data_IF_489082321881
#
_entry.id   IF_489082321881
#
_cell.length_a   1.000
_cell.length_b   1.000
_cell.length_c   1.000
_cell.angle_alpha   90.00
_cell.angle_beta   90.00
_cell.angle_gamma   90.00
#
_symmetry.space_group_name_H-M   'P 1'
#
loop_
_entity.id
_entity.type
_entity.pdbx_description
1 polymer ?
#
# COMPACT_ATOMS: atom_id res chain seq x y z
N UNK A 1 -28.19 7.55 -0.32
CA UNK A 1 -27.58 8.62 -0.04
C UNK A 1 -26.22 7.64 1.17
N UNK A 2 -25.15 8.19 0.11
CA UNK A 2 -23.80 7.29 0.20
C UNK A 2 -23.40 8.54 0.14
N UNK A 3 -22.54 8.97 1.77
CA UNK A 3 -21.24 10.36 2.09
C UNK A 3 -19.82 9.36 1.32
N UNK A 4 -19.51 9.86 0.38
CA UNK A 4 -18.40 9.98 -0.31
C UNK A 4 -17.52 10.49 0.66
N UNK A 5 -16.20 9.87 1.28
CA UNK A 5 -15.26 9.87 2.19
C UNK A 5 -14.23 10.30 0.99
N UNK A 6 -13.81 11.02 0.65
CA UNK A 6 -12.59 11.60 -0.08
C UNK A 6 -11.62 10.67 0.88
N UNK A 7 -10.31 10.03 1.44
CA UNK A 7 -9.25 10.27 2.16
C UNK A 7 -8.19 10.59 0.86
N UNK A 8 -7.94 11.86 0.95
CA UNK A 8 -6.68 12.39 0.17
C UNK A 8 -5.41 12.31 1.05
N UNK A 9 -5.13 11.02 0.99
CA UNK A 9 -3.88 10.05 1.73
C UNK A 9 -2.69 11.13 1.61
N UNK A 10 -2.27 11.84 1.98
CA UNK A 10 -0.94 12.90 1.95
C UNK A 10 -0.01 11.43 2.26
N UNK A 11 0.65 10.89 0.89
CA UNK A 11 1.49 10.34 1.06
C UNK A 11 2.83 10.79 0.73
N UNK A 12 3.72 11.39 1.75
CA UNK A 12 4.77 12.04 1.96
C UNK A 12 5.49 10.65 1.46
N UNK A 13 6.32 10.18 -0.02
CA UNK A 13 7.24 9.89 0.06
C UNK A 13 8.86 10.40 -0.06
N UNK A 14 9.81 9.95 0.13
CA UNK A 14 11.14 11.03 0.57
C UNK A 14 12.26 10.16 -0.82
N UNK A 15 12.63 10.83 -1.84
CA UNK A 15 13.45 10.14 -3.06
C UNK A 15 13.07 10.54 -4.08
N UNK A 16 14.02 10.15 -5.04
CA UNK A 16 13.68 10.36 -6.74
C UNK A 16 12.83 9.49 -7.02
N UNK A 17 12.26 9.62 -8.43
CA UNK A 17 11.50 8.81 -8.68
C UNK A 17 9.69 8.37 -8.06
N UNK A 18 9.68 9.10 -6.95
CA UNK A 18 8.28 8.82 -6.14
C UNK A 18 6.89 9.05 -6.98
N UNK A 19 7.21 9.87 -8.25
CA UNK A 19 6.20 10.22 -8.90
C UNK A 19 5.24 8.83 -9.85
N UNK A 20 6.12 7.82 -10.06
CA UNK A 20 6.13 6.80 -10.54
C UNK A 20 5.28 5.59 -9.40
N UNK A 21 5.54 5.54 -7.90
CA UNK A 21 5.08 4.71 -7.68
C UNK A 21 3.24 5.31 -7.19
N UNK A 22 3.28 6.52 -7.19
CA UNK A 22 1.64 7.08 -7.31
C UNK A 22 0.95 7.14 -8.72
N UNK A 23 2.21 6.75 -10.00
CA UNK A 23 1.14 6.75 -11.86
C UNK A 23 0.08 6.02 -11.92
N UNK A 24 -0.95 5.91 -12.54
CA UNK A 24 -1.59 5.32 -12.96
C UNK A 24 -1.05 4.25 -13.94
N UNK A 25 -0.10 4.55 -14.56
CA UNK A 25 0.53 3.59 -15.80
C UNK A 25 1.60 2.67 -14.96
N UNK A 26 1.55 1.42 -15.32
CA UNK A 26 2.20 0.34 -15.02
C UNK A 26 3.67 0.37 -15.77
N UNK A 27 3.29 0.86 -16.97
CA UNK A 27 4.68 0.79 -17.19
C UNK A 27 6.03 1.72 -17.40
N UNK A 28 5.61 2.42 -15.51
CA UNK A 28 6.77 3.32 -14.90
C UNK A 28 6.82 2.77 -14.10
N UNK A 29 7.96 2.71 -13.43
CA UNK A 29 8.14 1.92 -11.95
C UNK A 29 9.47 3.18 -11.39
N UNK A 30 9.35 2.98 -10.09
CA UNK A 30 10.38 3.26 -9.12
C UNK A 30 11.67 2.45 -9.21
N UNK A 31 12.61 2.49 -9.66
CA UNK A 31 13.70 2.02 -9.49
C UNK A 31 14.45 2.37 -8.03
N UNK A 32 15.28 1.15 -6.84
CA UNK A 32 16.48 2.01 -6.26
C UNK A 32 17.35 2.07 -6.43
N UNK A 33 18.49 2.53 -6.12
CA UNK A 33 19.86 3.14 -6.12
C UNK A 33 20.27 2.94 -4.93
N UNK A 34 21.26 1.87 -4.41
CA UNK A 34 21.97 1.92 -2.94
C UNK A 34 21.85 0.12 -2.82
N UNK A 35 22.42 0.16 -1.44
CA UNK A 35 22.82 -0.88 -0.83
C UNK A 35 21.81 -1.67 -0.32
N UNK A 36 21.60 -2.89 -0.43
CA UNK A 36 20.17 -3.61 0.54
C UNK A 36 20.24 -3.49 1.77
N UNK A 37 19.19 -3.43 2.45
CA UNK A 37 17.27 -3.57 1.71
C UNK A 37 17.47 -2.25 1.48
N UNK A 38 16.55 -2.09 0.25
CA UNK A 38 15.79 -0.82 -0.50
C UNK A 38 14.46 -0.83 0.73
N UNK A 39 14.51 0.68 0.83
CA UNK A 39 13.67 1.17 1.27
C UNK A 39 12.56 2.31 1.09
N UNK A 40 11.60 1.87 0.89
CA UNK A 40 10.48 2.62 1.08
C UNK A 40 9.79 3.45 2.18
N UNK A 41 9.51 4.53 2.36
CA UNK A 41 9.11 4.76 3.62
C UNK A 41 7.54 6.18 3.61
N UNK A 42 6.14 5.84 3.58
CA UNK A 42 5.57 6.10 3.63
C UNK A 42 4.86 7.25 4.79
N UNK A 43 4.93 8.36 5.34
CA UNK A 43 4.60 9.41 6.24
C UNK A 43 3.06 9.91 6.12
N UNK A 44 2.71 9.60 7.27
CA UNK A 44 0.98 10.02 7.46
C UNK A 44 1.53 11.28 8.76
N UNK A 45 0.39 12.38 8.35
CA UNK A 45 0.72 13.38 9.38
C UNK A 45 0.37 13.44 10.67
N UNK A 46 -0.39 12.23 10.80
CA UNK A 46 -1.33 11.66 12.29
C UNK A 46 -1.45 10.58 12.51
N UNK A 47 -2.43 9.38 13.52
CA UNK A 47 -1.96 8.51 13.08
C UNK A 47 -3.29 7.71 12.71
N UNK A 48 -3.15 7.17 11.68
CA UNK A 48 -4.26 6.83 10.67
C UNK A 48 -4.87 5.38 10.93
N UNK A 49 -5.56 5.23 10.53
CA UNK A 49 -6.05 3.52 10.48
C UNK A 49 -5.90 3.02 9.06
N UNK A 50 -4.63 1.64 9.46
CA UNK A 50 -4.35 1.13 7.98
C UNK A 50 -4.88 -0.30 8.19
N UNK A 51 -5.44 -0.69 6.82
CA UNK A 51 -5.84 -2.03 6.68
C UNK A 51 -5.06 -2.59 6.02
N UNK A 52 -4.52 -2.64 4.50
CA UNK A 52 -3.58 -2.91 3.80
C UNK A 52 -2.54 -2.42 2.93
N UNK A 53 -1.35 -2.12 2.54
CA UNK A 53 -0.94 -2.28 1.29
C UNK A 53 -0.93 -2.85 0.06
N UNK A 54 -1.56 -2.50 -1.09
CA UNK A 54 -1.21 -3.25 -1.82
C UNK A 54 0.18 -2.63 -2.97
N UNK A 55 1.25 -3.32 -3.95
CA UNK A 55 1.90 -2.89 -4.75
C UNK A 55 2.02 -4.31 -5.94
N UNK A 56 2.07 -3.00 -7.15
CA UNK A 56 2.39 -3.74 -8.27
C UNK A 56 3.70 -4.77 -8.67
N UNK A 57 3.71 -5.69 -9.03
CA UNK A 57 5.14 -6.13 -9.34
C UNK A 57 4.52 -7.18 -10.68
N UNK A 58 5.41 -7.05 -11.38
CA UNK A 58 5.93 -7.83 -12.92
C UNK A 58 6.60 -8.80 -13.09
N UNK A 59 7.13 -9.62 -12.67
CA UNK A 59 8.21 -10.52 -12.66
C UNK A 59 8.31 -11.14 -14.01
N UNK A 60 7.10 -10.94 -15.08
CA UNK A 60 7.63 -11.19 -16.64
C UNK A 60 8.59 -9.44 -17.49
N UNK A 61 8.03 -8.78 -16.99
CA UNK A 61 8.98 -7.54 -16.91
C UNK A 61 10.01 -7.23 -16.34
N UNK A 62 9.79 -7.61 -15.30
CA UNK A 62 11.28 -6.67 -14.13
C UNK A 62 12.56 -7.70 -14.05
N UNK A 63 12.27 -9.44 -14.24
CA UNK A 63 12.62 -10.56 -14.35
C UNK A 63 13.86 -10.24 -12.66
N UNK A 64 15.13 -9.97 -12.43
CA UNK A 64 15.33 -10.14 -11.14
C UNK A 64 15.66 -8.50 -10.43
N UNK A 65 14.93 -7.83 -11.10
CA UNK A 65 14.55 -6.61 -10.12
C UNK A 65 13.42 -6.50 -9.54
N UNK A 66 12.56 -7.92 -9.47
CA UNK A 66 11.29 -7.92 -9.22
C UNK A 66 11.89 -8.45 -7.40
N UNK A 67 11.01 -7.92 -6.61
CA UNK A 67 11.20 -8.24 -5.16
C UNK A 67 10.74 -9.74 -4.88
N UNK A 68 11.45 -10.37 -4.01
CA UNK A 68 10.84 -11.99 -3.68
C UNK A 68 10.88 -11.94 -2.26
N UNK A 69 11.64 -10.71 -1.34
CA UNK A 69 11.04 -10.85 -0.11
C UNK A 69 10.62 -9.50 1.07
N UNK A 70 9.78 -9.01 1.39
CA UNK A 70 10.04 -7.60 1.63
C UNK A 70 9.56 -7.91 3.08
N UNK A 71 9.97 -6.69 3.68
CA UNK A 71 8.93 -6.87 5.04
C UNK A 71 8.51 -5.24 5.26
N UNK A 72 7.55 -5.10 6.31
CA UNK A 72 6.71 -4.29 6.31
C UNK A 72 6.46 -3.66 7.76
N UNK A 73 6.76 -2.59 8.24
CA UNK A 73 7.01 -1.92 9.17
C UNK A 73 5.96 -1.03 9.79
N UNK A 74 5.10 -0.94 10.61
CA UNK A 74 4.50 -0.26 11.33
C UNK A 74 4.94 1.11 12.47
N UNK A 75 4.80 2.31 12.53
CA UNK A 75 5.22 2.85 13.35
C UNK A 75 5.04 4.25 13.96
N UNK A 76 5.31 4.69 15.05
CA UNK A 76 5.07 5.66 15.91
C UNK A 76 5.61 7.18 15.01
N UNK A 77 6.76 6.38 14.66
CA UNK A 77 7.65 7.35 13.92
C UNK A 77 8.75 6.39 13.10
N UNK A 78 9.51 7.09 12.68
CA UNK A 78 10.96 6.38 11.76
C UNK A 78 11.64 6.22 12.76
N UNK A 79 11.57 6.05 14.05
CA UNK A 79 12.94 5.93 15.28
C UNK A 79 12.18 4.64 16.16
N UNK A 80 10.73 4.78 16.35
CA UNK A 80 9.88 4.26 16.45
C UNK A 80 8.94 3.17 16.10
N UNK A 81 9.48 1.87 15.34
CA UNK A 81 8.85 0.74 14.36
C UNK A 81 8.79 -0.48 15.16
N UNK A 82 7.26 -0.68 14.81
CA UNK A 82 7.12 -2.09 15.73
C UNK A 82 7.62 -3.59 14.74
N UNK A 83 7.20 -4.35 15.16
CA UNK A 83 7.69 -5.75 15.02
C UNK A 83 7.26 -5.80 13.40
N UNK A 84 7.97 -5.81 12.50
CA UNK A 84 8.31 -6.50 11.28
C UNK A 84 7.33 -7.70 9.95
N UNK A 85 6.36 -7.28 9.50
CA UNK A 85 6.03 -8.21 9.07
C UNK A 85 6.54 -9.12 7.58
N UNK A 86 7.25 -10.00 7.41
CA UNK A 86 7.77 -10.41 6.29
C UNK A 86 6.84 -11.38 5.39
N UNK A 87 7.04 -10.95 4.24
CA UNK A 87 6.10 -10.84 3.10
C UNK A 87 7.21 -11.39 2.04
N UNK A 88 6.36 -12.60 1.62
CA UNK A 88 7.53 -13.35 -0.13
C UNK A 88 6.60 -13.71 -1.36
N UNK A 89 7.40 -13.48 -2.38
CA UNK A 89 6.51 -13.40 -3.70
C UNK A 89 7.22 -14.50 -4.10
N UNK A 90 6.53 -15.14 -5.14
CA UNK A 90 6.98 -16.37 -6.13
C UNK A 90 6.36 -15.82 -6.97
N UNK A 91 7.30 -14.91 -8.20
CA UNK A 91 7.00 -14.54 -9.95
C UNK A 91 5.94 -13.97 -9.40
N UNK A 92 5.49 -12.76 -9.15
CA UNK A 92 4.19 -11.82 -8.34
C UNK A 92 4.10 -11.15 -10.12
N UNK A 93 2.77 -11.48 -10.93
CA UNK A 93 2.47 -10.72 -11.81
C UNK A 93 1.15 -10.02 -11.48
N UNK A 94 1.09 -8.90 -11.36
CA UNK A 94 -0.06 -7.82 -10.51
C UNK A 94 0.00 -7.33 -9.47
N UNK A 95 -0.96 -6.71 -8.88
CA UNK A 95 -1.66 -6.27 -7.99
C UNK A 95 -0.95 -7.71 -6.67
N UNK A 96 -0.36 -7.11 -5.72
CA UNK A 96 -0.07 -8.04 -4.45
C UNK A 96 -0.71 -7.25 -3.36
N UNK A 97 -1.47 -7.94 -2.43
CA UNK A 97 -2.55 -7.47 -1.41
C UNK A 97 -1.58 -7.86 -0.06
N UNK A 98 -1.09 -6.85 0.47
CA UNK A 98 -0.65 -7.24 2.00
C UNK A 98 -1.80 -7.30 3.19
N UNK A 99 -1.81 -7.76 3.97
CA UNK A 99 -2.68 -7.40 4.92
C UNK A 99 -2.01 -6.67 6.39
N UNK A 100 -2.19 -5.71 6.57
CA UNK A 100 -1.82 -5.29 7.59
C UNK A 100 -2.75 -4.90 9.45
N UNK A 101 -3.40 -5.65 9.27
CA UNK A 101 -4.66 -5.86 10.19
C UNK A 101 -4.03 -6.61 11.56
N UNK A 102 -4.61 -5.99 12.64
CA UNK A 102 -3.85 -6.55 14.02
C UNK A 102 -4.42 -8.07 13.54
N UNK A 103 -3.70 -9.28 13.60
CA UNK A 103 -3.77 -10.72 13.54
C UNK A 103 -4.99 -11.42 14.74
N UNK A 104 -5.02 -10.15 15.87
CA UNK A 104 -5.47 -11.03 16.74
C UNK A 104 -6.95 -10.37 16.92
N UNK A 105 -7.22 -9.24 16.19
CA UNK A 105 -8.28 -8.44 16.50
C UNK A 105 -9.57 -8.20 14.95
N UNK A 106 -8.38 -8.79 14.17
CA UNK A 106 -8.93 -8.19 12.21
C UNK A 106 -9.12 -6.91 12.78
N UNK A 107 -8.88 -5.89 13.27
CA UNK A 107 -9.26 -4.71 13.11
C UNK A 107 -8.16 -3.67 12.27
N UNK A 108 -8.12 -2.53 11.69
CA UNK A 108 -7.35 -1.47 11.29
C UNK A 108 -5.82 -1.50 12.22
N UNK A 109 -4.55 -1.64 11.75
CA UNK A 109 -3.71 -0.97 12.55
C UNK A 109 -3.86 0.28 12.22
N UNK A 110 -2.99 0.64 13.60
CA UNK A 110 -2.61 2.34 13.71
C UNK A 110 -1.49 3.09 13.82
N UNK A 111 -0.71 3.63 12.71
CA UNK A 111 0.36 4.01 12.76
C UNK A 111 0.71 5.18 11.99
N UNK A 112 1.31 6.09 12.07
CA UNK A 112 2.10 7.15 11.93
C UNK A 112 3.22 6.67 10.34
N UNK A 113 3.78 5.91 10.68
CA UNK A 113 4.65 5.46 9.40
C UNK A 113 4.32 4.08 8.75
N UNK A 114 4.53 4.06 7.43
CA UNK A 114 4.46 2.53 6.99
C UNK A 114 5.72 2.47 6.41
N UNK A 115 6.64 1.41 6.87
CA UNK A 115 7.85 1.43 5.90
C UNK A 115 8.20 -0.13 5.57
N UNK A 116 8.61 0.18 3.84
CA UNK A 116 8.48 -1.62 3.32
C UNK A 116 10.28 -1.88 2.96
N UNK A 117 10.89 -2.33 3.41
CA UNK A 117 11.99 -2.81 2.92
C UNK A 117 12.49 -3.96 2.18
N UNK A 118 13.05 -3.98 0.98
CA UNK A 118 13.17 -4.91 -0.04
C UNK A 118 14.05 -5.51 0.64
N UNK A 119 14.68 -6.63 0.87
CA UNK A 119 15.41 -7.68 1.57
C UNK A 119 16.01 -8.32 0.66
N UNK A 120 15.46 -8.83 -0.15
CA UNK A 120 15.76 -9.64 -1.68
C UNK A 120 14.44 -9.43 -2.82
N UNK A 121 15.42 -9.68 -3.21
CA UNK A 121 15.00 -9.69 -5.42
C UNK A 121 15.08 -11.08 -5.81
N UNK A 122 14.39 -11.70 -6.93
CA UNK A 122 14.19 -12.81 -7.21
C UNK A 122 16.04 -12.78 -8.09
N UNK A 123 16.26 -13.51 -8.53
CA UNK A 123 17.41 -13.95 -9.18
C UNK A 123 18.68 -13.37 -8.39
N UNK A 124 18.45 -12.84 -6.94
CA UNK A 124 19.92 -12.29 -7.00
C UNK A 124 20.03 -10.75 -7.34
N UNK A 125 19.01 -10.00 -7.81
CA UNK A 125 19.11 -9.14 -8.34
C UNK A 125 19.53 -7.93 -7.34
N UNK A 126 20.40 -6.86 -7.84
CA UNK A 126 20.77 -5.56 -6.72
C UNK A 126 19.70 -4.93 -6.80
N UNK A 127 19.12 -3.98 -7.31
CA UNK A 127 18.51 -3.13 -7.69
C UNK A 127 16.74 -3.40 -7.79
N UNK A 128 15.80 -2.71 -7.19
CA UNK A 128 14.29 -3.50 -7.58
C UNK A 128 13.66 -2.12 -8.12
N UNK A 129 12.65 -3.06 -8.83
CA UNK A 129 11.53 -1.97 -9.82
C UNK A 129 10.17 -2.47 -8.73
N UNK A 130 9.49 -1.54 -8.53
CA UNK A 130 8.12 -1.50 -7.69
C UNK A 130 7.37 -0.55 -8.57
N UNK A 131 6.30 -0.85 -9.31
CA UNK A 131 5.65 -0.24 -10.62
C UNK A 131 4.22 0.92 -9.88
N UNK A 132 3.66 0.41 -8.74
CA UNK A 132 2.82 1.18 -8.06
C UNK A 132 2.66 0.88 -6.60
N UNK A 133 2.09 1.79 -5.03
CA UNK A 133 2.16 1.43 -4.18
C UNK A 133 1.04 1.44 -3.79
N UNK A 134 -0.65 1.70 -2.93
CA UNK A 134 -1.31 1.72 -2.56
C UNK A 134 -1.67 1.45 -1.03
N UNK A 135 -1.63 2.33 -0.24
CA UNK A 135 -2.16 2.08 1.31
C UNK A 135 -3.89 2.51 1.65
N UNK A 136 -4.36 1.63 2.15
CA UNK A 136 -5.59 1.20 2.21
C UNK A 136 -6.59 1.09 3.44
N UNK A 137 -7.59 2.19 4.11
CA UNK A 137 -7.85 2.36 5.13
C UNK A 137 -9.45 2.06 5.17
N UNK A 138 -10.06 2.14 6.42
CA UNK A 138 -11.68 1.75 6.51
C UNK A 138 -11.96 2.91 5.93
N UNK A 139 -12.95 2.41 4.85
CA UNK A 139 -14.07 3.99 4.57
C UNK A 139 -14.17 4.73 5.74
N UNK A 140 -14.62 4.56 6.82
CA UNK A 140 -14.85 5.46 8.08
C UNK A 140 -13.91 5.20 8.76
N UNK A 141 -12.90 6.31 9.09
CA UNK A 141 -11.86 6.36 10.01
C UNK A 141 -12.75 6.42 11.79
N UNK A 142 -12.16 5.89 12.74
CA UNK A 142 -12.70 6.71 14.14
C UNK A 142 -12.59 7.72 14.71
N UNK A 143 -11.35 8.69 13.87
CA UNK A 143 -11.33 9.88 14.24
C UNK A 143 -12.12 11.17 13.15
N UNK A 144 -12.68 10.66 12.33
CA UNK A 144 -13.86 11.54 11.63
C UNK A 144 -14.86 12.41 12.13
N UNK A 145 -14.94 12.83 13.86
CA UNK A 145 -15.53 13.67 14.25
C UNK A 145 -14.82 15.30 14.58
N UNK A 146 -15.43 15.93 14.19
CA UNK A 146 -15.14 17.09 14.10
C UNK A 146 -14.99 17.95 12.83
N UNK A 147 -15.26 17.64 11.54
CA UNK A 147 -15.44 18.29 10.56
C UNK A 147 -16.71 18.59 9.81
N UNK A 148 -17.76 19.82 10.50
CA UNK A 148 -18.45 20.27 9.62
C UNK A 148 -18.62 20.73 8.44
N UNK A 149 -18.71 20.78 7.50
CA UNK A 149 -18.29 21.71 6.55
C UNK A 149 -19.87 21.23 5.56
N UNK A 150 -20.13 22.59 5.34
CA UNK A 150 -21.49 23.03 4.41
C UNK A 150 -21.22 22.24 2.96
N UNK A 151 -22.23 22.20 2.58
CA UNK A 151 -22.52 21.38 0.96
C UNK A 151 -22.37 22.19 -0.20
N UNK A 152 -21.45 22.55 -0.98
CA UNK A 152 -21.51 22.68 -1.96
C UNK A 152 -21.87 22.04 -3.32
N UNK A 153 -22.24 22.26 -4.21
CA UNK A 153 -23.23 21.54 -5.60
C UNK A 153 -22.30 20.34 -6.34
N UNK A 154 -22.95 19.53 -6.94
CA UNK A 154 -21.97 18.71 -7.40
C UNK A 154 -21.11 19.30 -8.99
N UNK A 155 -19.86 19.45 -9.17
CA UNK A 155 -19.02 19.35 -10.70
C UNK A 155 -18.59 17.30 -11.01
N UNK A 156 -19.26 17.27 -11.67
CA UNK A 156 -18.99 15.91 -12.60
C UNK A 156 -17.24 15.66 -12.75
N UNK A 157 -16.63 14.40 -12.32
CA UNK A 157 -15.59 14.15 -12.35
C UNK A 157 -16.08 12.09 -12.01
N UNK A 158 -15.71 11.54 -13.06
CA UNK A 158 -16.11 10.27 -13.49
C UNK A 158 -16.28 9.50 -11.88
N UNK A 159 -16.89 8.35 -11.01
CA UNK A 159 -16.86 7.57 -10.42
C UNK A 159 -15.80 6.95 -10.65
N UNK A 160 -15.04 6.74 -9.48
CA UNK A 160 -14.15 5.40 -9.80
C UNK A 160 -14.72 4.53 -9.09
N UNK A 161 -15.61 3.89 -10.28
CA UNK A 161 -15.76 2.75 -9.78
C UNK A 161 -15.10 1.86 -9.91
N UNK A 162 -14.39 0.67 -9.16
CA UNK A 162 -13.45 0.01 -8.65
C UNK A 162 -14.03 -1.50 -9.98
N UNK A 163 -13.62 -1.96 -10.83
CA UNK A 163 -14.04 -3.30 -11.92
C UNK A 163 -13.50 -4.67 -10.74
N UNK A 164 -14.01 -5.52 -11.23
CA UNK A 164 -13.61 -6.70 -10.21
C UNK A 164 -11.64 -6.90 -11.17
N UNK A 165 -10.96 -7.73 -10.72
CA UNK A 165 -9.91 -8.23 -11.43
C UNK A 165 -10.74 -9.45 -12.12
N UNK A 166 -11.60 -9.21 -12.57
CA UNK A 166 -13.13 -10.46 -12.84
C UNK A 166 -12.99 -11.34 -11.19
N UNK A 167 -11.98 -11.56 -10.39
CA UNK A 167 -11.97 -11.82 -9.15
C UNK A 167 -10.54 -11.34 -8.51
N UNK A 168 -10.34 -9.80 -7.52
CA UNK A 168 -10.02 -9.71 -6.19
C UNK A 168 -11.11 -10.39 -5.48
N UNK A 169 -12.30 -11.21 -6.34
CA UNK A 169 -13.84 -11.05 -6.02
C UNK A 169 -14.19 -12.02 -5.41
N UNK A 170 -13.06 -13.43 -5.11
CA UNK A 170 -13.24 -14.42 -4.44
C UNK A 170 -13.13 -14.44 -3.08
N UNK A 171 -11.50 -13.67 -2.78
CA UNK A 171 -10.96 -13.74 -1.80
C UNK A 171 -10.94 -12.40 -1.21
N UNK A 172 -11.22 -11.04 -1.60
CA UNK A 172 -11.97 -10.39 -0.13
C UNK A 172 -13.24 -11.05 -0.33
N UNK A 173 -13.85 -12.31 -0.89
CA UNK A 173 -15.28 -13.05 -0.35
C UNK A 173 -14.80 -13.92 0.25
N UNK A 174 -13.52 -14.36 0.55
CA UNK A 174 -13.23 -15.99 1.33
C UNK A 174 -12.16 -15.34 2.44
N UNK A 175 -11.76 -14.45 2.83
CA UNK A 175 -10.77 -13.98 4.49
C UNK A 175 -11.59 -14.12 4.69
N UNK A 176 -12.74 -13.97 4.83
CA UNK A 176 -14.49 -14.41 5.41
C UNK A 176 -14.83 -16.06 5.17
N UNK A 177 -13.62 -16.75 5.38
CA UNK A 177 -13.84 -18.77 4.92
C UNK A 177 -13.21 -18.93 6.05
N UNK A 178 -12.89 -18.41 6.93
CA UNK A 178 -12.85 -19.48 8.68
C UNK A 178 -12.11 -20.54 8.91
N UNK A 179 -10.86 -20.24 9.53
CA UNK A 179 -10.72 -21.01 10.77
C UNK A 179 -9.75 -20.81 11.86
#
# INVERSE_FOLDING_TARGET
MYSNARQSIIIMLKGNGIHELLHDSVDKYWQSDGPQPHTVTIEFPRKTDICFVMMYLDFKNDESYTPSKIIVYLGSSLMHLDDGLPVEFNEPTGWQLIDLRSRRTNRPSRAMVVQIQVVHNHQNGRDTHIRHIRVLGPSRSRFASHSRLHAGRPGTVDDFVLPPVSDLNKLINSCMAIR
#
